data_IF_153549928492
#
_entry.id   IF_153549928492
#
_cell.length_a   1.000
_cell.length_b   1.000
_cell.length_c   1.000
_cell.angle_alpha   90.00
_cell.angle_beta   90.00
_cell.angle_gamma   90.00
#
_symmetry.space_group_name_H-M   'P 1'
#
loop_
_entity.id
_entity.type
_entity.pdbx_description
1 polymer ?
#
# COMPACT_ATOMS: atom_id res chain seq x y z
N UNK A 1 -34.31 -19.74 -25.87
CA UNK A 1 -34.81 -18.68 -24.72
C UNK A 1 -34.86 -18.78 -23.37
N UNK A 2 -34.05 -18.88 -22.61
CA UNK A 2 -34.33 -19.30 -21.24
C UNK A 2 -34.83 -17.62 -20.23
N UNK A 3 -35.79 -17.21 -19.80
CA UNK A 3 -36.07 -16.25 -19.24
C UNK A 3 -35.41 -16.76 -17.53
N UNK A 4 -35.01 -15.54 -17.56
CA UNK A 4 -34.01 -15.15 -16.01
C UNK A 4 -35.32 -14.96 -15.22
N UNK A 5 -35.18 -15.50 -14.18
CA UNK A 5 -36.06 -15.32 -12.86
C UNK A 5 -35.46 -14.06 -11.87
N UNK A 6 -35.62 -12.88 -11.66
CA UNK A 6 -35.36 -11.81 -11.13
C UNK A 6 -35.78 -12.00 -9.44
N UNK A 7 -34.27 -12.24 -8.95
CA UNK A 7 -34.19 -12.45 -7.26
C UNK A 7 -35.25 -12.23 -6.41
N UNK A 8 -35.96 -11.04 -6.86
CA UNK A 8 -37.35 -10.66 -6.20
C UNK A 8 -38.63 -12.13 -6.86
N UNK A 9 -38.81 -12.19 -7.73
CA UNK A 9 -39.41 -14.05 -8.26
C UNK A 9 -39.31 -15.07 -7.20
N UNK A 10 -38.05 -15.60 -7.20
CA UNK A 10 -37.43 -16.54 -6.41
C UNK A 10 -37.96 -16.54 -5.04
N UNK A 11 -37.55 -14.84 -4.36
CA UNK A 11 -38.40 -15.17 -3.28
C UNK A 11 -39.89 -14.90 -2.97
N UNK A 12 -40.58 -14.77 -4.32
CA UNK A 12 -41.98 -14.63 -4.25
C UNK A 12 -42.22 -16.44 -3.97
N UNK A 13 -41.82 -16.95 -4.92
CA UNK A 13 -41.76 -17.99 -5.23
C UNK A 13 -41.59 -18.99 -3.76
N UNK A 14 -40.37 -19.14 -3.40
CA UNK A 14 -40.10 -19.78 -2.20
C UNK A 14 -41.49 -19.37 -0.72
N UNK A 15 -42.00 -18.19 -1.24
CA UNK A 15 -42.95 -18.26 -0.16
C UNK A 15 -44.41 -18.37 0.13
N UNK A 16 -44.75 -18.41 -1.66
CA UNK A 16 -46.27 -18.84 -1.70
C UNK A 16 -46.49 -20.42 -1.58
N UNK A 17 -45.50 -20.96 -2.09
CA UNK A 17 -45.33 -22.83 -1.94
C UNK A 17 -44.50 -23.32 -1.03
N UNK A 18 -44.49 -24.12 -0.40
CA UNK A 18 -42.96 -25.41 0.34
C UNK A 18 -43.07 -25.69 -0.73
N UNK A 19 -41.67 -25.85 -1.57
CA UNK A 19 -41.78 -26.27 -2.68
C UNK A 19 -40.71 -28.07 -2.55
N UNK A 20 -41.23 -28.73 -3.37
CA UNK A 20 -40.55 -29.85 -3.19
C UNK A 20 -38.91 -30.24 -3.13
N UNK A 21 -38.34 -30.97 -2.29
CA UNK A 21 -37.60 -31.22 -2.19
C UNK A 21 -36.61 -31.61 -3.53
N UNK A 22 -37.55 -32.06 -4.57
CA UNK A 22 -37.67 -32.32 -6.59
C UNK A 22 -36.99 -31.24 -6.97
N UNK A 23 -38.19 -30.34 -6.83
CA UNK A 23 -38.34 -28.88 -7.58
C UNK A 23 -36.92 -27.90 -7.01
N UNK A 24 -36.69 -28.06 -6.06
CA UNK A 24 -35.10 -27.31 -5.54
C UNK A 24 -33.95 -28.07 -5.96
N UNK A 25 -33.73 -29.50 -6.14
CA UNK A 25 -32.87 -29.78 -7.12
C UNK A 25 -33.02 -29.57 -8.68
N UNK A 26 -33.97 -29.96 -9.25
CA UNK A 26 -34.12 -28.86 -10.72
C UNK A 26 -34.03 -28.20 -11.20
N UNK A 27 -34.68 -26.86 -10.32
CA UNK A 27 -33.64 -25.39 -10.05
C UNK A 27 -32.47 -25.17 -9.63
N UNK A 28 -31.73 -26.09 -8.74
CA UNK A 28 -30.43 -25.68 -8.99
C UNK A 28 -29.93 -26.19 -10.31
N UNK A 29 -29.66 -27.80 -10.32
CA UNK A 29 -29.48 -28.40 -12.11
C UNK A 29 -29.81 -27.03 -13.26
N UNK A 30 -30.62 -26.38 -13.10
CA UNK A 30 -31.16 -25.43 -14.32
C UNK A 30 -30.29 -24.37 -14.08
N UNK A 31 -29.74 -24.03 -13.21
CA UNK A 31 -28.46 -22.49 -12.98
C UNK A 31 -29.88 -21.48 -12.73
N UNK A 32 -30.84 -22.11 -11.50
CA UNK A 32 -31.83 -20.61 -11.37
C UNK A 32 -31.23 -19.92 -10.22
N UNK A 33 -30.07 -20.61 -9.48
CA UNK A 33 -29.58 -20.39 -7.97
C UNK A 33 -28.25 -19.69 -8.70
N UNK A 34 -28.04 -19.72 -9.84
CA UNK A 34 -26.48 -19.04 -10.36
C UNK A 34 -26.51 -17.48 -9.96
N UNK A 35 -25.99 -16.86 -8.68
CA UNK A 35 -25.90 -15.66 -8.25
C UNK A 35 -24.69 -15.03 -9.33
N UNK A 36 -25.64 -14.27 -9.74
CA UNK A 36 -24.54 -13.60 -10.94
C UNK A 36 -23.21 -13.52 -10.92
N UNK A 37 -22.63 -14.77 -11.66
CA UNK A 37 -21.36 -14.92 -11.82
C UNK A 37 -20.61 -13.49 -12.54
N UNK A 38 -20.94 -12.84 -13.54
CA UNK A 38 -21.34 -11.63 -13.87
C UNK A 38 -20.86 -10.29 -13.03
N UNK A 39 -21.45 -10.18 -12.07
CA UNK A 39 -21.25 -8.89 -10.78
C UNK A 39 -20.35 -9.36 -10.14
N UNK A 40 -19.49 -10.49 -9.69
CA UNK A 40 -18.69 -11.45 -9.17
C UNK A 40 -17.75 -11.10 -9.85
N UNK A 41 -17.64 -11.28 -11.04
CA UNK A 41 -16.33 -11.02 -11.93
C UNK A 41 -16.06 -9.64 -12.16
N UNK A 42 -17.14 -8.57 -12.34
CA UNK A 42 -16.74 -7.30 -12.83
C UNK A 42 -16.40 -6.67 -11.60
N UNK A 43 -16.65 -6.92 -9.74
CA UNK A 43 -16.15 -6.50 -8.76
C UNK A 43 -15.01 -7.01 -8.87
N UNK A 44 -14.61 -8.38 -9.12
CA UNK A 44 -12.86 -8.60 -9.02
C UNK A 44 -11.98 -8.04 -9.74
N UNK A 45 -12.23 -7.57 -11.32
CA UNK A 45 -11.77 -6.69 -12.21
C UNK A 45 -11.70 -5.43 -11.49
N UNK A 46 -12.64 -4.57 -10.91
CA UNK A 46 -12.17 -3.39 -10.12
C UNK A 46 -11.56 -3.21 -9.14
N UNK A 47 -11.82 -4.45 -8.85
CA UNK A 47 -10.67 -4.39 -7.60
C UNK A 47 -9.09 -4.74 -7.82
N UNK A 48 -8.79 -5.33 -8.74
CA UNK A 48 -7.65 -5.73 -9.32
C UNK A 48 -7.41 -4.62 -10.01
N UNK A 49 -7.96 -3.95 -10.94
CA UNK A 49 -7.65 -2.17 -11.36
C UNK A 49 -7.22 -1.83 -10.60
N UNK A 50 -7.66 -1.10 -9.28
CA UNK A 50 -8.13 -0.46 -8.20
C UNK A 50 -6.35 -0.83 -7.45
N UNK A 51 -6.24 -2.03 -7.24
CA UNK A 51 -4.62 -2.17 -6.64
C UNK A 51 -3.40 -2.43 -7.86
N UNK A 52 -3.85 -2.26 -9.16
CA UNK A 52 -2.79 -1.82 -9.85
C UNK A 52 -2.49 -0.43 -9.99
N UNK A 53 -3.36 0.33 -9.70
CA UNK A 53 -3.47 1.56 -9.84
C UNK A 53 -2.85 2.65 -8.28
N UNK A 54 -3.07 1.22 -7.41
CA UNK A 54 -2.38 1.57 -5.89
C UNK A 54 -0.93 1.45 -6.49
N UNK A 55 -0.43 0.25 -6.66
CA UNK A 55 1.34 -0.18 -7.42
C UNK A 55 1.61 0.87 -8.01
N UNK A 56 0.99 1.45 -9.06
CA UNK A 56 1.66 2.36 -9.52
C UNK A 56 1.59 3.84 -9.19
N UNK A 57 0.66 4.12 -8.45
CA UNK A 57 0.74 5.32 -7.06
C UNK A 57 1.64 5.25 -6.44
N UNK A 58 2.62 3.87 -5.98
CA UNK A 58 3.58 3.85 -5.15
C UNK A 58 4.57 3.92 -5.63
N UNK A 59 4.81 3.24 -6.92
CA UNK A 59 6.14 3.72 -7.75
C UNK A 59 6.24 4.97 -7.95
N UNK A 60 5.12 5.96 -8.57
CA UNK A 60 5.29 7.12 -8.68
C UNK A 60 5.82 8.13 -7.56
N UNK A 61 5.02 8.06 -6.17
CA UNK A 61 5.69 8.30 -4.67
C UNK A 61 7.12 8.58 -4.62
N UNK A 62 7.74 6.74 -4.87
CA UNK A 62 9.33 6.66 -4.55
C UNK A 62 9.86 7.45 -6.01
N UNK A 63 9.65 7.59 -6.81
CA UNK A 63 10.09 8.51 -7.80
C UNK A 63 10.91 10.17 -7.33
N UNK A 64 9.04 10.66 -7.13
CA UNK A 64 8.59 11.65 -6.42
C UNK A 64 10.05 12.03 -5.46
N UNK A 65 9.53 10.54 -4.39
CA UNK A 65 10.79 10.84 -2.89
C UNK A 65 12.72 10.67 -3.46
N UNK A 66 12.78 9.95 -4.47
CA UNK A 66 14.45 9.83 -5.32
C UNK A 66 14.45 11.27 -5.78
N UNK A 67 13.40 11.96 -6.58
CA UNK A 67 13.36 13.28 -7.12
C UNK A 67 13.94 14.22 -5.98
N UNK A 68 12.70 14.53 -4.77
CA UNK A 68 13.06 15.30 -3.63
C UNK A 68 14.22 15.09 -3.13
N UNK A 69 14.74 13.97 -3.03
CA UNK A 69 16.35 13.78 -2.18
C UNK A 69 17.35 14.17 -3.02
N UNK A 70 17.12 14.19 -4.81
CA UNK A 70 18.08 14.83 -5.30
C UNK A 70 18.02 16.21 -5.50
N UNK A 71 16.77 17.05 -5.31
CA UNK A 71 16.96 18.08 -5.21
C UNK A 71 17.43 18.89 -3.85
N UNK A 72 16.94 18.01 -2.88
CA UNK A 72 17.58 18.73 -1.92
C UNK A 72 19.14 18.23 -2.08
N UNK A 73 20.03 19.34 -1.87
CA UNK A 73 21.59 19.32 -2.17
C UNK A 73 22.53 18.83 -0.90
N UNK A 74 21.58 18.03 -0.26
CA UNK A 74 21.86 17.93 1.36
C UNK A 74 22.32 16.03 1.45
N UNK A 75 21.20 15.33 0.72
CA UNK A 75 21.20 13.75 0.99
C UNK A 75 21.91 13.39 0.05
N UNK A 76 23.24 12.30 0.90
CA UNK A 76 24.19 11.60 0.49
C UNK A 76 23.59 10.08 0.65
N UNK A 77 23.78 9.12 -0.52
CA UNK A 77 23.85 7.85 -0.66
C UNK A 77 24.73 7.53 0.23
N UNK A 78 24.22 6.13 0.73
CA UNK A 78 24.90 5.24 1.78
C UNK A 78 25.60 4.43 1.32
N UNK A 79 26.37 4.64 0.06
CA UNK A 79 27.37 3.91 -0.75
C UNK A 79 28.93 5.22 -0.80
N UNK A 80 28.11 6.21 -0.23
CA UNK A 80 29.47 7.41 0.39
C UNK A 80 29.08 7.43 1.69
N UNK A 81 29.33 6.54 2.70
CA UNK A 81 28.94 6.76 3.68
C UNK A 81 29.98 7.71 4.90
N UNK A 82 29.23 8.08 6.08
CA UNK A 82 29.77 9.18 6.87
C UNK A 82 30.52 8.46 7.28
N UNK A 83 31.27 9.80 7.96
CA UNK A 83 32.59 9.20 8.91
C UNK A 83 31.99 8.42 10.02
N UNK A 84 33.21 7.54 10.41
CA UNK A 84 32.89 6.47 11.78
C UNK A 84 32.84 8.09 12.84
N UNK A 85 31.59 7.57 13.54
CA UNK A 85 31.75 8.63 15.06
C UNK A 85 30.55 10.16 14.34
N UNK A 86 30.29 9.77 13.24
CA UNK A 86 29.41 10.92 12.74
C UNK A 86 27.81 10.53 13.52
N UNK A 87 27.16 12.02 13.65
CA UNK A 87 25.75 12.35 14.57
C UNK A 87 25.10 12.47 12.35
N UNK A 88 24.13 12.23 11.90
CA UNK A 88 23.74 11.91 10.69
C UNK A 88 21.62 11.87 10.89
N UNK A 89 21.25 12.83 9.96
CA UNK A 89 19.79 12.31 9.71
C UNK A 89 19.97 11.34 8.76
N UNK A 90 18.90 10.38 9.02
CA UNK A 90 18.94 8.80 7.76
C UNK A 90 17.21 8.60 7.30
N UNK A 91 17.57 8.66 6.21
CA UNK A 91 16.41 8.36 5.40
C UNK A 91 15.76 6.75 5.95
N UNK A 92 15.11 6.35 6.22
CA UNK A 92 15.14 4.43 6.79
C UNK A 92 13.62 4.02 5.62
N UNK A 93 14.06 2.98 5.65
CA UNK A 93 12.52 1.87 5.02
C UNK A 93 12.19 0.68 6.42
N UNK A 94 11.16 0.65 6.82
CA UNK A 94 10.98 -0.69 7.68
C UNK A 94 9.70 -1.07 7.10
N UNK A 95 9.42 -2.06 6.88
CA UNK A 95 8.26 -2.66 6.03
C UNK A 95 7.22 -1.30 5.00
N UNK A 96 6.54 -0.97 5.22
CA UNK A 96 5.48 0.19 4.97
C UNK A 96 5.54 1.47 5.40
N UNK A 97 6.71 1.94 6.42
CA UNK A 97 6.94 2.62 6.48
C UNK A 97 8.35 3.87 5.98
N UNK A 98 7.99 4.60 5.73
CA UNK A 98 9.63 5.03 5.56
C UNK A 98 9.47 6.63 6.32
N UNK A 99 10.59 7.03 6.64
CA UNK A 99 11.14 8.00 8.03
C UNK A 99 12.34 8.74 7.76
N UNK A 100 11.88 9.81 8.25
CA UNK A 100 13.68 10.57 8.71
C UNK A 100 14.32 10.20 10.23
N UNK A 101 15.10 9.90 10.83
CA UNK A 101 15.35 9.51 11.67
C UNK A 101 17.20 10.01 12.31
N UNK A 102 17.33 10.15 13.21
CA UNK A 102 18.95 11.06 14.12
C UNK A 102 19.43 9.03 14.14
N UNK A 103 20.49 9.36 13.70
CA UNK A 103 21.49 8.02 14.17
C UNK A 103 22.92 8.54 14.02
N UNK A 104 24.12 7.64 14.58
CA UNK A 104 25.34 7.89 14.92
C UNK A 104 25.74 6.39 13.42
N UNK A 105 26.85 7.09 12.53
CA UNK A 105 26.91 6.18 12.13
C UNK A 105 28.28 5.24 12.65
N UNK A 106 28.35 4.50 13.13
CA UNK A 106 29.32 3.34 13.60
C UNK A 106 29.90 1.75 13.45
N UNK A 107 31.25 1.58 12.88
CA UNK A 107 31.56 0.31 12.48
C UNK A 107 30.76 -0.15 11.42
N UNK A 108 30.64 0.48 10.98
CA UNK A 108 30.03 0.03 9.40
C UNK A 108 28.71 0.48 9.17
N UNK A 109 27.53 0.68 10.47
CA UNK A 109 26.29 1.09 10.46
C UNK A 109 25.66 2.05 10.96
N UNK A 110 24.65 2.31 10.97
CA UNK A 110 23.54 3.02 11.62
C UNK A 110 23.23 2.64 12.53
N UNK A 111 23.53 3.71 13.48
CA UNK A 111 23.38 2.48 15.34
C UNK A 111 21.56 2.66 15.64
N UNK A 112 20.95 1.68 15.49
CA UNK A 112 19.71 1.22 15.98
C UNK A 112 18.68 0.99 14.40
N UNK A 113 19.38 1.04 13.64
CA UNK A 113 18.76 1.06 12.45
C UNK A 113 19.13 -0.58 11.90
N UNK A 114 19.63 -1.94 12.35
CA UNK A 114 20.13 -2.28 11.74
C UNK A 114 18.58 -3.63 10.74
N UNK A 115 17.97 -3.31 10.98
CA UNK A 115 16.74 -4.05 10.59
C UNK A 115 16.00 -3.15 9.64
N UNK A 116 16.02 -2.25 9.25
CA UNK A 116 15.63 -1.21 8.44
C UNK A 116 16.71 -0.92 7.39
N UNK A 117 16.22 -0.90 5.95
CA UNK A 117 16.67 -0.25 5.08
C UNK A 117 17.30 1.54 4.91
N UNK A 118 18.64 1.25 5.30
CA UNK A 118 18.96 2.56 5.21
C UNK A 118 19.54 3.27 3.71
N UNK A 119 18.62 4.25 2.95
CA UNK A 119 19.27 4.72 1.43
C UNK A 119 20.15 5.56 1.61
N UNK A 120 20.14 6.52 2.12
CA UNK A 120 20.83 8.30 2.44
C UNK A 120 20.59 8.86 3.67
N UNK A 121 21.57 9.38 3.78
CA UNK A 121 22.11 10.24 4.88
C UNK A 121 21.99 11.29 5.27
N UNK A 122 22.07 12.54 5.77
CA UNK A 122 22.70 13.90 5.77
C UNK A 122 23.44 14.66 7.03
N UNK A 123 24.40 15.25 7.14
CA UNK A 123 25.09 15.81 8.33
C UNK A 123 23.87 16.64 8.92
N UNK A 124 23.69 16.87 10.31
CA UNK A 124 22.79 17.41 11.13
C UNK A 124 22.96 18.48 10.80
N UNK A 125 21.57 19.19 10.58
CA UNK A 125 22.01 20.44 10.49
C UNK A 125 22.35 21.18 11.40
N UNK A 126 23.02 22.22 11.28
CA UNK A 126 23.51 23.26 12.93
C UNK A 126 22.64 23.86 13.76
N UNK A 127 22.33 23.70 15.06
CA UNK A 127 21.81 24.46 15.99
C UNK A 127 21.36 25.82 15.04
N UNK A 128 20.59 26.34 15.12
CA UNK A 128 20.21 28.00 14.89
C UNK A 128 21.11 28.77 16.26
N UNK A 129 21.55 29.69 15.63
CA UNK A 129 22.52 30.43 15.99
C UNK A 129 22.01 31.24 17.26
N UNK A 130 22.19 31.14 18.14
CA UNK A 130 21.32 32.31 19.81
C UNK A 130 21.45 33.52 19.24
N UNK A 131 22.18 34.48 18.14
CA UNK A 131 22.33 35.50 17.93
C UNK A 131 21.42 36.29 17.08
N UNK A 132 20.46 34.61 16.50
CA UNK A 132 19.33 35.76 15.69
C UNK A 132 18.14 35.64 16.62
N UNK A 133 17.79 35.50 17.47
CA UNK A 133 16.90 35.57 18.44
C UNK A 133 16.64 36.79 19.21
N UNK A 134 17.43 38.22 19.13
CA UNK A 134 17.39 39.60 19.86
C UNK A 134 17.32 40.15 18.88
N UNK A 135 16.17 40.13 17.95
CA UNK A 135 15.58 41.67 17.04
C UNK A 135 14.35 41.95 17.43
#
# INVERSE_FOLDING_TARGET
>A
MTEYLNKQAVLEWLNMECPTAWEIMQAIKSGAFDTDNSEIQRLKKERDEARQKAEDAWKEIEELEDRLLRVSDRWFSVKEPPKNGQRVLIWYRKGKTQDVAESRFANGGYIGFWDSEVTHWMPMPEPPNRDSASG
#
